data_IF_652015388027
#
_entry.id   IF_652015388027
#
_cell.length_a   1.000
_cell.length_b   1.000
_cell.length_c   1.000
_cell.angle_alpha   90.00
_cell.angle_beta   90.00
_cell.angle_gamma   90.00
#
_symmetry.space_group_name_H-M   'P 1'
#
loop_
_entity.id
_entity.type
_entity.pdbx_description
1 polymer ?
#
# COMPACT_ATOMS: atom_id res chain seq x y z
N UNK A 1 12.05 10.85 -7.31
CA UNK A 1 11.75 9.60 -7.46
C UNK A 1 12.21 8.35 -8.58
N UNK A 2 11.21 8.70 -9.78
CA UNK A 2 11.36 7.90 -10.82
C UNK A 2 12.77 8.06 -11.68
N UNK A 3 12.95 9.13 -11.74
CA UNK A 3 14.21 9.71 -12.49
C UNK A 3 16.06 8.79 -11.61
N UNK A 4 15.81 9.09 -9.90
CA UNK A 4 16.48 8.28 -8.91
C UNK A 4 16.29 7.14 -8.77
N UNK A 5 15.26 6.17 -9.25
CA UNK A 5 15.30 5.25 -9.33
C UNK A 5 15.58 4.31 -10.55
N UNK A 6 16.15 5.05 -11.56
CA UNK A 6 16.91 4.80 -12.82
C UNK A 6 16.23 4.59 -13.92
N UNK A 7 14.61 5.07 -13.98
CA UNK A 7 13.52 5.10 -14.92
C UNK A 7 13.74 6.16 -15.84
N UNK A 8 13.89 5.96 -16.89
CA UNK A 8 14.08 7.47 -18.26
C UNK A 8 14.41 6.25 -19.33
N UNK A 9 14.63 7.47 -20.09
CA UNK A 9 14.87 7.24 -21.78
C UNK A 9 16.34 6.39 -21.66
N UNK A 10 17.38 6.27 -21.18
CA UNK A 10 18.48 5.49 -21.14
C UNK A 10 18.35 4.60 -20.03
N UNK A 11 17.51 4.41 -19.35
CA UNK A 11 17.47 3.25 -18.05
C UNK A 11 16.27 2.54 -18.05
N UNK A 12 15.72 1.93 -16.76
CA UNK A 12 14.65 1.11 -16.96
C UNK A 12 13.06 1.95 -17.41
N UNK A 13 12.48 0.88 -17.75
CA UNK A 13 11.03 0.94 -18.69
C UNK A 13 9.96 0.41 -17.38
N UNK A 14 9.06 1.05 -17.46
CA UNK A 14 7.56 0.87 -16.82
C UNK A 14 7.43 1.02 -14.99
N UNK A 15 7.94 2.29 -14.68
CA UNK A 15 8.13 2.56 -13.74
C UNK A 15 6.47 2.69 -12.61
N UNK A 16 5.13 2.74 -13.32
CA UNK A 16 3.98 2.72 -12.98
C UNK A 16 3.76 1.41 -12.70
N UNK A 17 3.94 0.19 -13.43
CA UNK A 17 3.68 -1.25 -13.20
C UNK A 17 4.75 -1.36 -12.11
N UNK A 18 5.99 -1.15 -12.13
CA UNK A 18 6.99 -1.33 -10.79
C UNK A 18 6.38 -0.93 -9.81
N UNK A 19 5.87 0.10 -9.65
CA UNK A 19 5.47 0.29 -8.29
C UNK A 19 3.89 -0.14 -7.79
N UNK A 20 3.40 0.12 -9.07
CA UNK A 20 2.07 -1.29 -8.47
C UNK A 20 2.35 -2.18 -8.42
N UNK A 21 3.44 -3.30 -8.73
CA UNK A 21 3.61 -4.40 -8.13
C UNK A 21 4.06 -4.47 -6.70
N UNK A 22 5.14 -2.91 -6.33
CA UNK A 22 5.38 -3.16 -5.07
C UNK A 22 4.37 -2.85 -4.14
N UNK A 23 3.47 -2.06 -4.42
CA UNK A 23 1.92 -1.64 -3.83
C UNK A 23 1.65 -2.96 -3.44
N UNK A 24 1.06 -3.81 -4.78
CA UNK A 24 0.27 -5.11 -4.63
C UNK A 24 1.13 -6.00 -3.73
N UNK A 25 2.18 -5.86 -3.45
CA UNK A 25 3.39 -6.89 -2.46
C UNK A 25 3.40 -6.28 -1.13
N UNK A 26 2.75 -4.89 -0.59
CA UNK A 26 2.71 -4.32 0.54
C UNK A 26 4.14 -4.14 0.76
N UNK A 27 5.03 -3.42 -0.20
CA UNK A 27 6.40 -3.40 -0.15
C UNK A 27 6.06 -1.59 0.22
N UNK A 28 5.50 -1.29 -0.91
CA UNK A 28 5.08 0.64 -0.69
C UNK A 28 3.42 0.70 -0.10
N UNK A 29 3.45 1.73 0.87
CA UNK A 29 2.02 2.07 0.72
C UNK A 29 2.16 3.44 0.51
N UNK A 30 0.43 4.20 -0.10
CA UNK A 30 0.92 5.48 0.07
C UNK A 30 0.34 6.36 1.27
N UNK A 31 1.00 7.00 1.75
CA UNK A 31 1.09 7.48 3.07
C UNK A 31 0.48 8.83 3.25
N UNK A 32 0.30 9.84 1.99
CA UNK A 32 -0.15 11.13 1.82
C UNK A 32 0.03 11.91 0.57
N UNK A 33 -0.61 12.85 0.27
CA UNK A 33 -1.12 13.69 -0.76
C UNK A 33 -0.73 14.67 -0.98
N UNK A 34 0.26 15.31 -1.90
CA UNK A 34 0.55 16.83 -1.77
C UNK A 34 0.66 17.51 -2.79
N UNK A 35 0.20 18.73 -3.43
CA UNK A 35 0.25 19.68 -4.21
C UNK A 35 1.76 19.99 -4.76
N UNK A 36 1.89 19.88 -6.32
CA UNK A 36 2.96 19.87 -6.62
C UNK A 36 3.30 21.59 -6.11
N UNK A 37 5.01 21.57 -6.11
CA UNK A 37 5.18 23.04 -5.68
C UNK A 37 5.95 23.32 -6.91
N UNK A 38 5.79 24.70 -7.70
CA UNK A 38 6.44 25.01 -8.50
C UNK A 38 7.95 25.79 -7.79
N UNK A 39 9.04 26.24 -8.55
CA UNK A 39 10.23 26.85 -8.51
C UNK A 39 9.61 28.39 -7.65
N UNK A 40 8.63 28.80 -7.59
CA UNK A 40 8.27 30.33 -6.80
C UNK A 40 7.45 29.41 -5.08
N UNK A 41 7.01 28.29 -5.03
CA UNK A 41 7.12 28.24 -4.01
C UNK A 41 5.31 27.97 -3.80
N UNK A 42 4.40 27.80 -5.38
CA UNK A 42 3.27 27.95 -5.37
C UNK A 42 2.93 26.62 -5.59
N UNK A 43 1.87 26.50 -4.86
CA UNK A 43 1.07 24.75 -5.14
C UNK A 43 0.35 25.37 -6.03
N UNK A 44 0.04 24.06 -7.12
CA UNK A 44 -0.50 23.93 -8.58
C UNK A 44 -0.72 22.08 -8.71
N UNK A 45 -2.17 21.97 -9.82
CA UNK A 45 -2.44 20.75 -10.14
C UNK A 45 -2.82 20.09 -9.25
N UNK A 46 -3.17 18.72 -9.56
CA UNK A 46 -4.16 17.70 -8.47
C UNK A 46 -3.00 17.38 -7.62
N UNK A 47 -3.27 16.62 -6.47
CA UNK A 47 -2.18 16.36 -5.52
C UNK A 47 -1.87 15.02 -5.89
N UNK A 48 -0.79 14.89 -5.67
CA UNK A 48 0.39 13.59 -5.92
C UNK A 48 0.03 12.85 -4.61
N UNK A 49 0.32 11.63 -5.23
CA UNK A 49 0.56 10.43 -4.12
C UNK A 49 1.90 10.32 -3.57
N UNK A 50 2.35 10.19 -2.54
CA UNK A 50 3.98 9.86 -1.39
C UNK A 50 3.04 8.89 -1.27
N UNK A 51 4.54 8.10 -1.21
CA UNK A 51 4.95 6.83 -1.02
C UNK A 51 5.66 6.29 -0.25
N UNK A 52 5.66 5.73 0.51
CA UNK A 52 7.23 4.97 1.92
C UNK A 52 6.76 4.11 1.68
N UNK A 53 7.57 2.79 2.45
CA UNK A 53 7.60 1.82 2.67
C UNK A 53 6.54 1.42 4.09
N UNK A 54 6.28 0.33 4.28
CA UNK A 54 5.04 0.07 5.50
C UNK A 54 5.90 0.29 6.26
N UNK A 55 7.37 -0.15 6.96
CA UNK A 55 8.35 -0.26 8.07
C UNK A 55 8.78 0.98 8.08
N UNK A 56 8.62 2.20 7.49
CA UNK A 56 8.99 3.33 8.04
C UNK A 56 7.36 4.09 8.44
N UNK A 57 6.49 3.56 8.30
CA UNK A 57 5.18 3.91 8.67
C UNK A 57 5.14 3.51 9.77
N UNK A 58 4.89 1.69 10.21
CA UNK A 58 4.25 1.51 11.22
C UNK A 58 5.78 0.56 11.72
N UNK A 59 6.97 0.43 11.51
CA UNK A 59 8.02 -0.23 11.95
C UNK A 59 8.31 -1.82 11.46
N UNK A 60 9.56 -1.97 11.59
CA UNK A 60 9.91 -3.10 10.92
C UNK A 60 9.52 -4.07 12.04
N UNK A 61 10.20 -4.44 13.20
CA UNK A 61 8.94 -5.63 13.81
C UNK A 61 7.61 -5.72 13.93
N UNK A 62 6.71 -4.72 13.98
CA UNK A 62 5.50 -4.79 13.56
C UNK A 62 5.24 -5.32 12.36
N UNK A 63 5.32 -4.80 10.89
CA UNK A 63 5.31 -4.97 9.86
C UNK A 63 5.82 -6.79 9.66
N UNK A 64 6.94 -7.07 9.89
CA UNK A 64 7.59 -9.07 10.15
C UNK A 64 6.86 -9.29 11.12
N UNK A 65 6.24 -9.15 12.03
CA UNK A 65 5.69 -9.70 13.10
C UNK A 65 4.95 -10.97 12.87
N UNK A 66 4.39 -10.93 12.39
CA UNK A 66 3.05 -12.25 11.33
C UNK A 66 3.68 -13.15 9.80
N UNK A 67 4.72 -12.71 9.56
CA UNK A 67 5.42 -13.44 8.67
C UNK A 67 5.58 -14.82 9.13
N UNK A 68 5.54 -15.43 10.20
CA UNK A 68 5.27 -17.05 10.55
C UNK A 68 4.20 -17.60 10.86
N UNK A 69 3.08 -16.22 10.54
CA UNK A 69 1.87 -17.00 11.02
C UNK A 69 1.64 -17.72 10.09
N UNK A 70 0.56 -18.96 10.29
CA UNK A 70 -0.31 -19.77 9.42
C UNK A 70 -1.30 -19.27 8.53
N UNK A 71 -1.26 -19.02 7.25
CA UNK A 71 -2.01 -18.52 6.41
C UNK A 71 -3.61 -18.59 6.90
N UNK A 72 -3.91 -19.64 7.32
CA UNK A 72 -5.35 -19.90 8.08
C UNK A 72 -5.66 -19.57 9.43
N UNK A 73 -4.60 -18.46 9.64
CA UNK A 73 -5.14 -18.23 11.32
C UNK A 73 -4.90 -16.19 11.40
N UNK A 74 -4.27 -16.25 10.27
CA UNK A 74 -4.39 -14.87 9.45
C UNK A 74 -5.48 -14.57 8.91
N UNK A 75 -6.22 -15.65 8.29
CA UNK A 75 -7.47 -15.54 7.53
C UNK A 75 -8.45 -15.59 8.30
N UNK A 76 -8.61 -16.25 9.58
CA UNK A 76 -9.74 -16.61 10.21
C UNK A 76 -9.54 -14.93 11.26
N UNK A 77 -8.20 -14.34 11.69
CA UNK A 77 -8.27 -12.96 12.70
C UNK A 77 -9.05 -12.00 11.47
N UNK A 78 -8.88 -12.20 9.73
CA UNK A 78 -9.58 -11.03 9.09
C UNK A 78 -10.48 -11.72 9.18
N UNK A 79 -11.29 -12.34 9.15
CA UNK A 79 -13.03 -12.84 9.29
C UNK A 79 -13.34 -11.97 10.20
N UNK A 80 -12.63 -12.81 11.70
CA UNK A 80 -13.26 -12.31 13.11
C UNK A 80 -13.35 -10.70 12.89
N UNK A 81 -11.94 -9.77 12.66
CA UNK A 81 -12.30 -8.51 12.32
C UNK A 81 -13.49 -8.22 11.54
N UNK A 82 -14.01 -8.43 10.31
CA UNK A 82 -14.98 -8.21 9.91
C UNK A 82 -16.33 -8.17 10.55
N UNK A 83 -16.67 -9.32 10.80
CA UNK A 83 -17.50 -9.51 11.82
C UNK A 83 -18.11 -8.29 12.95
N UNK A 84 -16.61 -8.20 13.27
CA UNK A 84 -16.74 -6.59 14.90
C UNK A 84 -17.17 -5.51 13.68
N UNK A 85 -15.96 -5.44 12.58
CA UNK A 85 -16.51 -4.14 12.22
C UNK A 85 -18.11 -4.20 11.51
N UNK A 86 -18.49 -5.37 10.94
CA UNK A 86 -19.79 -5.53 10.67
C UNK A 86 -20.71 -6.52 10.75
N UNK A 87 -21.20 -6.20 11.80
CA UNK A 87 -22.14 -7.34 12.51
C UNK A 87 -23.11 -7.95 11.60
N UNK A 88 -23.58 -6.94 10.69
CA UNK A 88 -24.40 -7.42 10.19
C UNK A 88 -24.45 -8.47 8.81
N UNK A 89 -23.37 -8.03 8.56
CA UNK A 89 -22.25 -8.93 7.50
C UNK A 89 -22.06 -10.53 7.93
N UNK A 90 -23.07 -11.63 6.27
CA UNK A 90 -23.27 -12.56 6.55
C UNK A 90 -21.57 -13.10 6.24
N UNK A 91 -21.57 -14.53 6.68
CA UNK A 91 -19.89 -15.19 6.08
C UNK A 91 -19.97 -15.16 4.87
N UNK A 92 -21.06 -15.55 3.90
CA UNK A 92 -21.02 -15.55 2.56
C UNK A 92 -20.59 -14.29 1.88
N UNK A 93 -21.17 -13.20 2.57
CA UNK A 93 -20.86 -11.71 1.76
C UNK A 93 -19.35 -11.88 2.25
N UNK A 94 -18.15 -11.87 3.21
CA UNK A 94 -17.40 -11.62 3.74
C UNK A 94 -16.40 -12.60 3.25
N UNK A 95 -16.71 -14.15 3.09
CA UNK A 95 -15.98 -14.82 2.15
C UNK A 95 -15.72 -14.25 0.54
N UNK A 96 -17.10 -13.79 0.17
CA UNK A 96 -16.99 -13.33 -1.37
C UNK A 96 -16.19 -12.25 -1.76
N UNK A 97 -15.88 -11.46 -0.26
CA UNK A 97 -15.24 -9.97 -0.71
C UNK A 97 -13.22 -10.34 -0.31
N UNK A 98 -13.01 -11.24 0.38
CA UNK A 98 -11.69 -11.61 0.30
C UNK A 98 -11.37 -13.17 -0.36
N UNK A 99 -12.20 -13.31 -1.36
CA UNK A 99 -11.55 -14.35 -1.76
C UNK A 99 -11.10 -13.60 -3.33
#
# INVERSE_FOLDING_TARGET
MKKQAGFGKDGEKGFDGAITNLMMQTYLCNCDFKKRVNKKGIEYGWDVAVYSSVEHIYGYDYVTSCYKDNPQDSWKKLVDYMHKMYPEATDKQIRKLLK
#
